data_IF_434907329570
#
_entry.id   IF_434907329570
#
_cell.length_a   1.000
_cell.length_b   1.000
_cell.length_c   1.000
_cell.angle_alpha   90.00
_cell.angle_beta   90.00
_cell.angle_gamma   90.00
#
_symmetry.space_group_name_H-M   'P 1'
#
loop_
_entity.id
_entity.type
_entity.pdbx_description
1 polymer ?
#
# COMPACT_ATOMS: atom_id res chain seq x y z
N UNK A 1 -16.06 -9.99 12.46
CA UNK A 1 -16.23 -8.57 12.99
C UNK A 1 -17.12 -7.69 12.51
N UNK A 2 -18.51 -8.01 13.49
CA UNK A 2 -19.77 -7.28 12.65
C UNK A 2 -20.17 -6.00 13.11
N UNK A 3 -18.86 -5.12 13.46
CA UNK A 3 -19.36 -3.91 13.65
C UNK A 3 -17.95 -2.58 13.30
N UNK A 4 -17.91 -2.88 12.52
CA UNK A 4 -16.43 -2.22 12.01
C UNK A 4 -17.00 -0.54 11.49
N UNK A 5 -18.07 -0.45 11.79
CA UNK A 5 -18.27 1.29 11.43
C UNK A 5 -17.63 2.51 12.19
N UNK A 6 -16.83 1.56 13.91
CA UNK A 6 -16.01 2.31 14.35
C UNK A 6 -14.80 2.95 14.33
N UNK A 7 -14.40 1.98 13.69
CA UNK A 7 -12.56 2.42 12.89
C UNK A 7 -12.31 3.85 12.56
N UNK A 8 -12.98 4.09 11.52
CA UNK A 8 -13.04 5.01 10.93
C UNK A 8 -14.03 6.32 11.08
N UNK A 9 -14.14 6.66 11.82
CA UNK A 9 -14.95 7.65 12.43
C UNK A 9 -13.98 9.00 12.90
N UNK A 10 -13.05 8.43 13.27
CA UNK A 10 -12.18 9.65 13.74
C UNK A 10 -11.85 10.44 12.35
N UNK A 11 -11.80 10.11 11.05
CA UNK A 11 -11.85 11.19 10.11
C UNK A 11 -12.35 12.35 10.42
N UNK A 12 -13.75 11.86 10.36
CA UNK A 12 -15.11 12.86 10.50
C UNK A 12 -15.28 13.64 12.12
N UNK A 13 -14.57 13.21 13.39
CA UNK A 13 -14.19 13.28 14.33
C UNK A 13 -13.85 14.66 14.62
N UNK A 14 -12.62 14.77 13.80
CA UNK A 14 -11.46 15.63 13.17
C UNK A 14 -11.59 16.80 12.58
N UNK A 15 -12.99 16.37 11.53
CA UNK A 15 -13.35 17.37 10.43
C UNK A 15 -12.06 17.31 9.63
N UNK A 16 -11.41 15.92 9.33
CA UNK A 16 -10.09 15.79 8.34
C UNK A 16 -10.57 16.15 7.39
N UNK A 17 -10.07 16.71 6.21
CA UNK A 17 -10.15 16.89 4.87
C UNK A 17 -10.11 15.98 3.63
N UNK A 18 -10.89 15.68 2.42
CA UNK A 18 -10.66 14.41 2.05
C UNK A 18 -10.58 15.13 0.22
N UNK A 19 -9.22 14.53 0.01
CA UNK A 19 -8.07 13.65 0.78
C UNK A 19 -7.33 14.49 2.10
N UNK A 20 -6.83 13.09 3.47
CA UNK A 20 -6.32 13.28 4.44
C UNK A 20 -4.69 13.72 3.54
N UNK A 21 -4.05 14.62 3.93
CA UNK A 21 -2.84 14.97 3.81
C UNK A 21 -1.97 14.80 4.91
N UNK A 22 -0.79 13.82 4.69
CA UNK A 22 -0.26 13.58 6.15
C UNK A 22 1.48 14.04 5.29
N UNK A 23 2.03 14.69 5.68
CA UNK A 23 2.75 15.24 4.99
C UNK A 23 4.63 15.84 6.15
N UNK A 24 5.78 15.76 5.76
CA UNK A 24 6.94 15.96 6.41
C UNK A 24 7.55 14.85 6.09
N UNK A 25 8.85 15.09 6.85
CA UNK A 25 9.72 14.18 6.40
C UNK A 25 10.40 12.77 6.40
N UNK A 26 11.39 12.49 5.98
CA UNK A 26 11.44 10.97 6.07
C UNK A 26 11.77 10.55 7.56
N UNK A 27 13.06 11.67 8.10
CA UNK A 27 13.72 11.16 9.23
C UNK A 27 13.52 12.89 9.60
N UNK A 28 13.09 12.96 10.92
CA UNK A 28 13.46 13.96 12.01
C UNK A 28 15.18 14.08 11.92
N UNK A 29 15.80 15.10 11.37
CA UNK A 29 17.77 14.85 11.82
C UNK A 29 17.91 16.06 12.29
N UNK A 30 17.53 17.60 12.18
CA UNK A 30 17.54 18.33 13.26
C UNK A 30 16.43 19.26 13.78
N UNK A 31 16.25 19.91 14.79
CA UNK A 31 15.41 20.87 15.43
C UNK A 31 14.94 21.97 13.90
N UNK A 32 16.21 22.13 13.32
CA UNK A 32 15.80 23.00 12.42
C UNK A 32 15.15 23.13 11.18
N UNK A 33 15.62 21.92 10.83
CA UNK A 33 14.83 21.13 9.92
C UNK A 33 13.61 20.77 10.12
N UNK A 34 13.11 20.26 11.12
CA UNK A 34 12.16 19.73 11.68
C UNK A 34 10.70 21.28 11.43
N UNK A 35 11.53 22.38 12.31
CA UNK A 35 10.38 23.49 12.50
C UNK A 35 10.28 24.43 11.06
N UNK A 36 11.32 24.05 9.97
CA UNK A 36 11.29 25.03 8.76
C UNK A 36 10.44 23.94 8.02
N UNK A 37 10.56 22.62 7.77
CA UNK A 37 9.57 22.09 6.97
C UNK A 37 7.89 22.42 7.77
N UNK A 38 7.72 22.40 9.15
CA UNK A 38 6.32 22.25 9.49
C UNK A 38 6.17 23.94 9.26
N UNK A 39 7.21 24.77 9.45
CA UNK A 39 6.16 26.07 8.97
C UNK A 39 5.84 26.32 7.81
N UNK A 40 6.42 25.37 6.92
CA UNK A 40 6.27 25.44 5.17
C UNK A 40 5.34 24.88 5.17
N UNK A 41 4.49 23.55 5.84
CA UNK A 41 3.44 22.83 5.49
C UNK A 41 2.20 23.30 6.03
N UNK A 42 2.16 24.20 7.37
CA UNK A 42 1.23 24.82 8.12
C UNK A 42 -0.10 25.19 7.24
N UNK A 43 0.46 26.09 6.18
CA UNK A 43 -0.57 26.63 5.50
C UNK A 43 -1.36 25.96 4.42
N UNK A 44 -0.52 24.67 4.16
CA UNK A 44 -1.22 24.26 2.74
C UNK A 44 -2.17 23.34 3.40
N UNK A 45 -2.46 21.91 2.23
CA UNK A 45 -2.95 20.85 2.71
C UNK A 45 -2.76 19.86 3.60
N UNK A 46 -1.57 19.87 4.22
CA UNK A 46 -1.31 19.55 4.93
C UNK A 46 -1.75 19.45 6.60
N UNK A 47 -2.60 18.04 7.05
CA UNK A 47 -3.25 18.25 8.37
C UNK A 47 -2.24 17.55 9.72
N UNK A 48 -1.94 16.73 8.47
CA UNK A 48 -1.22 15.95 9.88
C UNK A 48 0.47 15.72 9.33
N UNK A 49 1.62 16.41 10.38
CA UNK A 49 2.84 16.68 10.18
C UNK A 49 3.66 15.13 10.27
N UNK A 50 4.30 14.80 10.16
CA UNK A 50 4.82 13.02 10.11
C UNK A 50 6.45 13.93 9.90
N UNK A 51 6.84 12.93 11.16
CA UNK A 51 8.72 12.73 11.46
C UNK A 51 9.07 11.36 11.92
N UNK A 52 9.40 10.59 11.00
CA UNK A 52 10.06 9.66 11.47
C UNK A 52 11.74 9.30 12.50
N UNK A 53 11.53 9.70 14.02
CA UNK A 53 12.64 9.79 14.50
C UNK A 53 13.11 8.40 15.33
N UNK A 54 12.50 7.10 14.98
CA UNK A 54 13.51 6.27 15.24
C UNK A 54 12.86 5.76 13.72
N UNK A 55 14.36 4.70 13.16
CA UNK A 55 14.46 4.29 12.08
C UNK A 55 14.60 2.62 11.87
N UNK A 56 14.08 1.77 12.15
CA UNK A 56 14.21 0.12 11.66
C UNK A 56 15.41 0.05 10.53
N UNK A 57 16.22 -0.14 10.48
CA UNK A 57 17.40 -0.27 9.30
C UNK A 57 17.52 -1.73 9.31
N UNK A 58 17.63 -2.52 7.72
CA UNK A 58 17.78 -3.53 7.57
C UNK A 58 19.36 -3.36 8.04
N UNK A 59 20.09 -2.93 7.46
CA UNK A 59 21.67 -2.72 7.55
C UNK A 59 21.86 -1.52 8.41
N UNK A 60 23.17 -2.10 9.60
CA UNK A 60 24.07 -1.40 10.41
C UNK A 60 24.72 -0.21 9.92
N UNK A 61 24.58 0.56 10.50
CA UNK A 61 25.31 1.64 10.14
C UNK A 61 25.01 2.92 9.18
N UNK A 62 23.47 2.86 8.58
CA UNK A 62 22.92 3.68 8.59
C UNK A 62 22.27 4.44 9.54
N UNK A 63 21.70 5.66 9.12
CA UNK A 63 21.33 6.98 9.84
C UNK A 63 19.88 5.83 10.85
N UNK A 64 19.61 5.80 12.03
CA UNK A 64 18.61 4.78 12.74
C UNK A 64 17.71 5.97 13.22
N UNK A 65 17.73 7.36 13.22
CA UNK A 65 16.88 8.39 13.68
C UNK A 65 17.64 9.40 15.06
N UNK A 66 17.02 10.46 15.56
CA UNK A 66 17.29 11.10 16.49
C UNK A 66 16.91 10.29 17.57
N UNK A 67 15.82 9.60 17.86
CA UNK A 67 15.44 9.18 18.84
C UNK A 67 14.43 9.62 19.83
N UNK A 68 14.35 10.02 21.00
CA UNK A 68 13.77 10.30 21.76
C UNK A 68 13.25 11.85 22.02
N UNK A 69 14.73 12.28 21.54
CA UNK A 69 14.55 13.74 21.93
C UNK A 69 14.31 14.77 20.33
N UNK A 70 13.32 13.39 19.33
CA UNK A 70 12.72 14.14 18.19
C UNK A 70 11.21 14.43 18.67
N UNK A 71 11.05 13.61 19.63
CA UNK A 71 9.88 13.82 20.37
C UNK A 71 9.64 15.50 20.46
N UNK A 72 10.39 16.23 21.03
CA UNK A 72 10.41 17.61 22.09
C UNK A 72 10.44 18.39 21.02
N UNK A 73 10.68 17.93 19.32
CA UNK A 73 10.49 18.95 18.28
C UNK A 73 9.50 18.90 17.49
N UNK A 74 8.65 17.16 18.41
CA UNK A 74 7.18 17.54 17.66
C UNK A 74 6.13 18.00 18.08
N UNK A 75 6.53 17.80 19.43
CA UNK A 75 5.36 18.75 20.50
C UNK A 75 5.47 20.23 20.12
N UNK A 76 6.71 20.95 19.77
CA UNK A 76 7.04 22.35 19.76
C UNK A 76 6.31 22.33 18.13
N UNK A 77 6.23 21.55 17.05
CA UNK A 77 5.70 21.52 15.75
C UNK A 77 4.10 22.13 15.97
N UNK A 78 3.46 20.89 16.87
CA UNK A 78 2.21 20.97 17.61
C UNK A 78 1.85 22.29 18.10
N UNK A 79 2.56 22.64 18.58
CA UNK A 79 2.44 24.11 19.25
C UNK A 79 2.76 25.29 18.50
N UNK A 80 3.29 25.41 17.18
CA UNK A 80 3.74 26.38 16.90
C UNK A 80 3.11 26.41 15.36
N UNK A 81 2.58 25.78 14.98
CA UNK A 81 1.49 25.36 13.78
C UNK A 81 0.34 24.65 13.90
N UNK A 82 -0.33 24.55 15.27
CA UNK A 82 -1.50 23.65 15.25
C UNK A 82 -1.78 22.78 14.68
N UNK A 83 -1.21 21.72 13.98
CA UNK A 83 -1.08 20.58 13.45
C UNK A 83 -0.91 19.24 13.65
N UNK A 84 -1.90 18.47 13.88
CA UNK A 84 -1.63 16.94 14.85
C UNK A 84 -0.18 16.18 14.08
N UNK A 85 0.32 15.77 14.86
CA UNK A 85 1.37 15.36 14.77
C UNK A 85 1.63 13.46 14.95
N UNK A 86 2.45 13.28 13.90
CA UNK A 86 2.68 11.60 13.29
C UNK A 86 4.13 11.31 13.60
N UNK A 87 4.02 9.85 14.59
CA UNK A 87 5.69 9.29 14.72
C UNK A 87 5.60 7.83 14.30
N UNK A 88 6.59 7.12 13.80
CA UNK A 88 6.64 5.47 13.74
C UNK A 88 6.99 5.18 15.26
N UNK A 89 6.28 3.81 15.80
CA UNK A 89 6.69 3.01 16.66
C UNK A 89 6.83 1.72 16.35
N UNK A 90 8.19 0.94 16.77
CA UNK A 90 8.41 -0.02 16.52
C UNK A 90 8.55 -1.32 17.98
N UNK A 91 7.99 -0.65 19.27
CA UNK A 91 7.97 -1.06 20.15
C UNK A 91 7.03 -0.65 21.28
N UNK A 92 6.78 -1.19 22.46
CA UNK A 92 6.26 -0.23 23.98
C UNK A 92 6.56 0.60 24.08
N UNK A 93 8.10 0.67 24.37
CA UNK A 93 9.03 1.87 24.75
C UNK A 93 8.80 2.78 24.13
N UNK A 94 8.81 2.91 23.06
CA UNK A 94 8.74 4.21 21.65
C UNK A 94 7.06 4.59 21.90
N UNK A 95 5.99 3.65 22.30
CA UNK A 95 4.59 3.98 22.50
C UNK A 95 4.60 4.62 23.43
N UNK A 96 5.30 4.48 24.83
CA UNK A 96 5.31 4.96 25.90
C UNK A 96 5.71 6.24 25.54
N UNK A 97 7.09 6.37 25.38
CA UNK A 97 7.61 7.91 25.42
C UNK A 97 6.71 8.84 23.81
N UNK A 98 6.11 8.29 23.23
CA UNK A 98 5.12 8.92 22.37
C UNK A 98 4.00 9.30 23.17
N UNK A 99 3.43 8.83 23.98
CA UNK A 99 2.28 9.20 24.86
C UNK A 99 2.39 10.24 25.57
N UNK A 100 3.63 10.25 26.49
CA UNK A 100 4.17 10.96 27.38
C UNK A 100 4.67 12.41 26.84
N UNK A 101 4.83 12.65 25.21
CA UNK A 101 4.92 13.54 24.35
C UNK A 101 3.73 13.84 23.91
N UNK A 102 2.17 13.48 24.04
CA UNK A 102 1.12 13.41 23.57
C UNK A 102 1.26 13.75 21.81
N UNK A 103 1.58 12.63 21.22
CA UNK A 103 1.78 12.69 20.12
C UNK A 103 0.68 12.10 19.53
N UNK A 104 -0.27 12.83 18.32
CA UNK A 104 -1.81 12.55 17.86
C UNK A 104 -1.77 11.08 17.17
N UNK A 105 -1.04 10.94 16.55
CA UNK A 105 -0.81 9.87 15.70
C UNK A 105 0.18 8.75 15.47
N UNK A 106 0.17 7.43 15.71
CA UNK A 106 0.99 6.77 15.67
C UNK A 106 1.05 5.44 14.64
N UNK A 107 2.21 5.75 13.94
CA UNK A 107 1.89 4.33 12.95
C UNK A 107 2.86 2.99 12.99
N UNK A 108 2.78 1.92 12.64
CA UNK A 108 3.69 0.49 12.94
C UNK A 108 3.92 0.65 11.73
N UNK A 109 5.57 0.35 11.53
CA UNK A 109 6.17 0.50 10.67
C UNK A 109 6.00 -1.13 9.55
N UNK A 110 6.30 -1.05 8.37
CA UNK A 110 6.48 -2.34 7.53
C UNK A 110 6.87 -2.92 8.30
N UNK A 111 8.07 -3.17 8.83
CA UNK A 111 8.72 -4.05 9.35
C UNK A 111 8.74 -4.91 10.69
N UNK A 112 8.21 -3.53 11.26
CA UNK A 112 7.33 -3.88 12.09
C UNK A 112 5.93 -4.87 12.68
N UNK A 113 4.93 -4.59 11.11
CA UNK A 113 3.86 -5.03 10.84
C UNK A 113 4.27 -6.87 10.77
N UNK A 114 5.33 -7.33 9.96
CA UNK A 114 5.80 -8.83 9.97
C UNK A 114 5.74 -9.48 11.23
N UNK A 115 5.91 -8.87 12.60
CA UNK A 115 5.87 -9.19 13.72
C UNK A 115 4.59 -9.50 14.66
N UNK A 116 3.92 -10.39 14.46
CA UNK A 116 2.99 -10.59 15.46
C UNK A 116 3.19 -10.38 16.97
N UNK A 117 4.67 -10.24 17.35
CA UNK A 117 4.86 -10.33 19.02
C UNK A 117 4.77 -8.55 18.71
N UNK A 118 5.65 -7.95 18.51
CA UNK A 118 5.67 -6.59 18.09
C UNK A 118 4.35 -5.85 18.07
N UNK A 119 3.77 -5.97 17.25
CA UNK A 119 2.59 -5.61 17.59
C UNK A 119 1.39 -5.61 18.24
N UNK A 120 1.85 -7.12 19.17
CA UNK A 120 0.62 -6.91 19.89
C UNK A 120 1.27 -6.40 21.53
N UNK A 121 2.73 -6.35 21.39
CA UNK A 121 3.15 -5.49 22.67
C UNK A 121 2.87 -3.89 22.20
N UNK A 122 2.66 -3.67 21.01
CA UNK A 122 2.16 -2.14 20.70
C UNK A 122 0.95 -1.65 21.07
N UNK A 123 0.24 -2.58 20.78
CA UNK A 123 -1.17 -3.18 21.15
C UNK A 123 -1.97 -2.60 22.18
N UNK A 124 -1.16 -4.13 23.55
CA UNK A 124 -0.76 -3.64 24.77
C UNK A 124 -0.84 -2.41 25.25
N UNK A 125 0.55 -1.74 24.86
CA UNK A 125 0.77 -0.40 25.22
C UNK A 125 -0.12 0.47 24.55
N UNK A 126 -1.16 0.37 24.25
CA UNK A 126 -2.06 1.56 23.23
C UNK A 126 -3.06 1.06 23.98
N UNK A 127 -3.83 0.17 24.45
CA UNK A 127 -4.67 -0.11 25.18
C UNK A 127 -5.28 0.92 26.16
N UNK A 128 -6.89 1.54 26.58
CA UNK A 128 -7.42 2.72 27.08
C UNK A 128 -6.65 3.68 26.37
N UNK A 129 -5.90 4.00 25.42
CA UNK A 129 -5.84 5.29 25.03
C UNK A 129 -6.96 5.88 23.97
N UNK A 130 -7.04 6.97 23.49
CA UNK A 130 -7.62 7.45 22.26
C UNK A 130 -6.74 7.93 20.82
N UNK A 131 -5.66 7.30 20.75
CA UNK A 131 -4.80 7.70 19.41
C UNK A 131 -4.88 7.11 18.65
N UNK A 132 -4.81 8.13 17.15
CA UNK A 132 -4.97 7.30 16.11
C UNK A 132 -4.29 6.25 15.68
N UNK A 133 -4.16 5.24 15.45
CA UNK A 133 -2.93 4.31 14.77
C UNK A 133 -3.09 4.01 13.55
N UNK A 134 -1.93 4.20 12.45
CA UNK A 134 -2.07 3.33 11.20
C UNK A 134 -0.95 2.54 11.11
N UNK A 135 -1.12 1.40 10.53
CA UNK A 135 -0.58 -0.25 10.39
C UNK A 135 -0.33 -0.02 8.97
N UNK A 136 0.65 0.35 8.72
CA UNK A 136 1.54 0.18 7.07
C UNK A 136 1.63 -1.50 6.95
N UNK A 137 1.62 -1.89 5.30
CA UNK A 137 1.51 -2.99 5.23
C UNK A 137 2.40 -3.66 4.94
N UNK A 138 2.70 -5.19 5.38
CA UNK A 138 3.89 -6.03 5.68
C UNK A 138 4.82 -5.37 4.39
N UNK A 139 5.84 -5.71 4.64
CA UNK A 139 7.20 -5.83 3.80
C UNK A 139 7.07 -6.46 2.19
N UNK A 140 6.41 -8.01 2.34
CA UNK A 140 6.10 -9.18 1.80
C UNK A 140 4.60 -8.76 1.38
N UNK A 141 3.99 -9.19 0.23
CA UNK A 141 2.67 -8.96 -0.14
C UNK A 141 1.92 -10.17 0.32
N UNK A 142 1.50 -10.33 1.96
CA UNK A 142 0.81 -11.09 2.61
C UNK A 142 -0.22 -9.97 3.49
N UNK A 143 -1.74 -10.06 2.81
CA UNK A 143 -2.66 -9.78 3.24
C UNK A 143 -2.83 -10.54 4.94
N UNK A 144 -2.68 -11.45 4.70
CA UNK A 144 -3.07 -12.34 5.98
C UNK A 144 -2.25 -11.43 7.20
N UNK A 145 -1.34 -11.13 7.29
CA UNK A 145 -0.12 -10.41 7.94
C UNK A 145 -0.57 -8.89 8.53
N UNK A 146 -0.94 -8.84 7.13
CA UNK A 146 -1.56 -7.31 7.67
C UNK A 146 -3.12 -7.18 8.15
N UNK A 147 -3.82 -8.23 7.53
CA UNK A 147 -5.53 -8.19 8.71
C UNK A 147 -4.94 -8.55 9.96
N UNK A 148 -3.84 -9.32 10.21
CA UNK A 148 -3.76 -9.51 11.79
C UNK A 148 -3.14 -8.77 12.58
N UNK A 149 -2.80 -8.14 12.09
CA UNK A 149 -1.93 -7.15 12.81
C UNK A 149 -3.18 -5.81 12.74
N UNK A 150 -3.80 -5.57 12.39
CA UNK A 150 -5.21 -4.89 12.42
C UNK A 150 -5.95 -5.30 13.35
N UNK A 151 -6.30 -6.65 13.68
CA UNK A 151 -7.32 -7.54 14.17
C UNK A 151 -7.00 -7.25 15.79
N UNK A 152 -5.55 -7.42 16.02
CA UNK A 152 -4.88 -7.12 17.02
C UNK A 152 -4.52 -5.86 17.71
N UNK A 153 -4.94 -4.92 17.08
CA UNK A 153 -5.23 -3.51 17.39
C UNK A 153 -6.74 -3.57 18.13
N UNK A 154 -7.81 -3.84 17.24
CA UNK A 154 -9.02 -3.94 17.58
C UNK A 154 -9.28 -4.92 18.09
N UNK A 155 -8.85 -5.69 18.60
CA UNK A 155 -9.03 -6.89 19.63
C UNK A 155 -8.29 -5.86 21.06
N UNK A 156 -7.34 -5.10 21.11
CA UNK A 156 -6.99 -4.41 21.95
C UNK A 156 -7.67 -3.53 22.49
N UNK A 157 -9.10 -2.51 21.78
CA UNK A 157 -9.73 -1.60 21.58
C UNK A 157 -9.41 -0.17 21.28
N UNK A 158 -8.38 -0.49 20.33
CA UNK A 158 -8.10 0.59 20.05
C UNK A 158 -9.16 1.28 18.98
N UNK A 159 -9.59 2.29 19.00
CA UNK A 159 -10.61 2.50 18.17
C UNK A 159 -10.37 3.28 16.97
N UNK A 160 -9.06 3.71 16.95
CA UNK A 160 -9.49 5.22 15.77
C UNK A 160 -7.83 4.48 15.15
N UNK A 161 -8.30 3.24 14.01
CA UNK A 161 -7.51 2.90 13.17
C UNK A 161 -7.68 3.18 11.65
N UNK A 162 -6.31 2.91 11.14
CA UNK A 162 -6.13 3.24 9.87
C UNK A 162 -5.30 2.51 9.46
N UNK A 163 -4.98 1.92 8.30
CA UNK A 163 -3.59 1.63 7.30
C UNK A 163 -3.19 2.48 6.24
N UNK A 164 -2.11 2.03 5.97
CA UNK A 164 -0.95 2.58 5.03
C UNK A 164 -0.49 2.03 4.42
N UNK A 165 -0.59 2.37 2.84
CA UNK A 165 -0.50 1.11 1.82
C UNK A 165 0.96 1.41 1.35
N UNK A 166 1.96 1.15 1.28
CA UNK A 166 3.22 1.65 0.71
C UNK A 166 3.99 1.07 -0.26
N UNK A 167 3.08 -0.23 -0.96
CA UNK A 167 3.87 -0.87 -1.28
C UNK A 167 4.59 -2.27 -0.90
N UNK A 168 4.90 -3.28 -1.69
CA UNK A 168 5.36 -4.28 -1.46
C UNK A 168 7.14 -4.88 -1.71
N UNK A 169 7.58 -5.32 -1.14
CA UNK A 169 8.90 -5.84 -1.75
C UNK A 169 8.42 -6.56 -3.27
N UNK A 170 9.46 -6.44 -4.14
CA UNK A 170 9.19 -7.95 -5.21
C UNK A 170 10.95 -8.40 -5.68
N UNK A 171 11.12 -9.02 -6.06
CA UNK A 171 12.07 -9.81 -6.64
C UNK A 171 12.43 -9.51 -8.15
N UNK A 172 11.38 -9.05 -8.57
CA UNK A 172 11.44 -8.48 -10.16
C UNK A 172 12.08 -6.97 -9.87
N UNK A 173 12.64 -6.84 -11.21
CA UNK A 173 12.98 -5.11 -11.27
C UNK A 173 11.83 -4.65 -11.88
N UNK A 174 11.07 -3.17 -11.19
CA UNK A 174 9.70 -2.58 -11.85
C UNK A 174 10.64 -1.13 -11.54
N UNK A 175 9.32 -0.60 -11.91
CA UNK A 175 9.80 0.97 -12.24
C UNK A 175 9.55 1.77 -10.61
N UNK A 176 9.01 0.90 -9.21
CA UNK A 176 8.80 1.11 -8.49
C UNK A 176 9.98 0.54 -7.17
N UNK A 177 10.01 1.53 -6.45
CA UNK A 177 10.82 0.80 -5.14
C UNK A 177 10.34 -0.20 -4.28
N UNK A 178 9.01 0.02 -4.16
CA UNK A 178 7.91 -1.47 -3.56
C UNK A 178 7.21 -1.33 -4.63
N UNK A 179 6.68 -2.69 -5.51
CA UNK A 179 5.14 -3.09 -6.17
C UNK A 179 4.11 -2.44 -5.56
N UNK A 180 2.89 -1.73 -6.08
CA UNK A 180 1.58 -1.33 -5.53
C UNK A 180 1.10 -2.53 -4.94
N UNK A 181 1.15 -3.51 -5.55
CA UNK A 181 0.08 -4.61 -5.67
C UNK A 181 -1.49 -4.33 -5.20
N UNK A 182 -1.86 -3.07 -6.27
CA UNK A 182 -3.31 -2.62 -5.90
C UNK A 182 -4.35 -3.47 -5.24
N UNK A 183 -4.32 -4.61 -5.60
CA UNK A 183 -5.17 -5.85 -5.56
C UNK A 183 -5.39 -6.21 -4.24
N UNK A 184 -4.41 -6.34 -3.51
CA UNK A 184 -3.99 -6.49 -1.70
C UNK A 184 -4.59 -5.17 -1.42
N UNK A 185 -4.43 -3.97 -1.65
CA UNK A 185 -5.21 -3.14 -0.98
C UNK A 185 -6.74 -2.90 -1.10
N UNK A 186 -7.28 -3.16 -2.34
CA UNK A 186 -8.29 -3.09 -3.04
C UNK A 186 -9.31 -4.33 -1.74
N UNK A 187 -8.69 -5.76 -1.86
CA UNK A 187 -8.88 -7.06 -0.97
C UNK A 187 -8.94 -6.40 0.40
N UNK A 188 -8.31 -5.65 1.20
CA UNK A 188 -8.66 -5.08 2.38
C UNK A 188 -9.53 -3.82 2.71
N UNK A 189 -9.79 -3.38 1.78
CA UNK A 189 -11.04 -2.27 1.63
C UNK A 189 -12.02 -2.95 1.68
N UNK A 190 -12.55 -3.61 0.39
CA UNK A 190 -13.82 -4.83 0.41
C UNK A 190 -13.94 -5.70 1.78
N UNK A 191 -13.05 -5.98 2.83
CA UNK A 191 -13.54 -6.33 3.93
C UNK A 191 -13.25 -5.97 4.79
N UNK A 192 -13.13 -4.26 4.85
CA UNK A 192 -12.95 -3.53 5.96
C UNK A 192 -13.32 -2.07 5.34
N UNK A 193 -14.55 -2.19 4.68
CA UNK A 193 -14.86 -0.71 4.04
C UNK A 193 -15.22 0.77 5.07
N UNK A 194 -15.13 0.74 6.11
CA UNK A 194 -14.85 1.67 6.84
C UNK A 194 -13.65 2.06 7.55
N UNK A 195 -12.81 1.92 7.38
CA UNK A 195 -10.95 1.17 7.63
C UNK A 195 -10.69 2.27 6.88
N UNK A 196 -10.21 3.50 7.00
CA UNK A 196 -9.51 4.70 6.39
C UNK A 196 -8.09 3.93 5.51
N UNK A 197 -7.87 4.57 4.28
CA UNK A 197 -6.64 3.76 3.54
C UNK A 197 -6.00 4.89 2.85
N UNK A 198 -4.80 4.93 3.69
CA UNK A 198 -3.34 5.75 3.30
C UNK A 198 -3.01 5.25 1.94
N UNK A 199 -2.44 5.85 0.93
CA UNK A 199 -1.74 5.31 0.17
C UNK A 199 -0.07 6.19 0.77
N UNK A 200 0.94 5.44 1.04
CA UNK A 200 2.15 6.42 0.68
C UNK A 200 3.11 6.29 -0.42
N UNK A 201 2.89 7.31 -1.27
CA UNK A 201 3.32 7.14 -2.60
C UNK A 201 5.06 7.32 -2.60
N UNK A 202 5.50 8.06 -1.70
CA UNK A 202 6.80 7.51 -1.26
C UNK A 202 7.48 6.43 -1.84
N UNK A 203 7.08 6.01 -0.79
CA UNK A 203 7.61 4.73 -0.71
C UNK A 203 7.50 3.52 -1.43
N UNK A 204 6.22 3.83 -2.08
CA UNK A 204 5.76 2.97 -3.77
C UNK A 204 6.92 3.27 -4.80
N UNK A 205 7.24 4.75 -5.06
CA UNK A 205 8.09 5.19 -6.46
C UNK A 205 9.28 5.06 -5.59
N UNK A 206 10.11 5.23 -4.86
CA UNK A 206 11.54 5.85 -4.33
C UNK A 206 11.86 6.92 -4.75
N UNK A 207 11.50 7.91 -5.84
CA UNK A 207 11.74 8.68 -6.98
C UNK A 207 10.42 9.53 -7.02
N UNK A 208 11.07 10.60 -7.64
CA UNK A 208 10.20 11.83 -7.31
C UNK A 208 9.16 11.76 -8.71
N UNK A 209 9.56 11.35 -9.61
CA UNK A 209 9.29 11.95 -11.35
C UNK A 209 7.77 10.86 -11.61
N UNK A 210 7.18 9.95 -10.35
CA UNK A 210 6.27 9.14 -10.76
C UNK A 210 5.33 9.18 -9.21
N UNK A 211 5.71 10.25 -8.88
CA UNK A 211 4.77 10.54 -7.46
C UNK A 211 3.79 11.26 -7.90
N UNK A 212 3.43 11.81 -8.59
CA UNK A 212 1.71 12.16 -9.13
C UNK A 212 1.40 11.36 -9.57
N UNK A 213 1.66 10.37 -10.39
CA UNK A 213 0.86 9.20 -11.07
C UNK A 213 0.15 8.23 -10.34
N UNK A 214 0.78 7.80 -9.12
CA UNK A 214 0.91 6.98 -8.40
C UNK A 214 -0.02 7.50 -7.04
N UNK A 215 -0.34 9.15 -7.01
CA UNK A 215 -0.89 9.12 -5.71
C UNK A 215 -1.88 9.65 -6.68
N UNK A 216 -2.36 9.77 -7.78
CA UNK A 216 -3.75 10.02 -8.23
C UNK A 216 -4.16 8.80 -8.81
N UNK A 217 -3.36 7.80 -8.88
CA UNK A 217 -4.24 6.49 -8.99
C UNK A 217 -4.53 5.76 -8.00
N UNK A 218 -3.95 6.21 -6.61
CA UNK A 218 -4.74 5.76 -5.08
C UNK A 218 -5.92 6.46 -4.86
N UNK A 219 -6.54 7.54 -5.49
CA UNK A 219 -7.36 8.38 -5.21
C UNK A 219 -8.35 8.19 -6.38
N UNK A 220 -8.01 7.57 -7.40
CA UNK A 220 -8.80 6.74 -8.13
C UNK A 220 -9.16 5.56 -8.02
N UNK A 221 -8.33 4.67 -6.57
CA UNK A 221 -8.79 3.72 -6.41
C UNK A 221 -9.63 4.03 -4.75
N UNK A 222 -10.19 5.52 -5.05
CA UNK A 222 -10.83 5.56 -3.26
C UNK A 222 -10.03 5.84 -1.81
N UNK A 223 -8.66 5.66 -2.32
CA UNK A 223 -7.94 5.93 -0.88
C UNK A 223 -8.21 7.39 -0.26
N UNK A 224 -8.41 7.42 1.27
CA UNK A 224 -8.99 8.20 2.02
C UNK A 224 -7.79 9.29 1.93
N UNK A 225 -6.57 9.30 1.61
CA UNK A 225 -5.57 10.08 1.78
C UNK A 225 -4.00 9.32 1.18
N UNK A 226 -3.35 10.58 1.75
CA UNK A 226 -2.08 10.22 1.27
C UNK A 226 -0.91 10.34 2.29
N UNK A 227 0.38 9.62 2.65
CA UNK A 227 1.22 10.01 3.27
C UNK A 227 2.55 10.78 2.12
N UNK A 228 3.40 11.84 2.34
CA UNK A 228 3.53 12.07 1.04
C UNK A 228 5.80 12.61 2.27
N UNK A 229 6.34 12.05 1.88
CA UNK A 229 7.97 12.42 2.53
C UNK A 229 7.93 14.29 1.79
N UNK A 230 8.47 15.20 2.60
CA UNK A 230 8.73 16.30 2.90
C UNK A 230 10.17 17.25 3.15
N UNK A 231 10.67 17.37 2.30
CA UNK A 231 11.85 17.95 2.94
C UNK A 231 12.35 18.93 2.75
N UNK A 232 12.98 20.45 3.73
CA UNK A 232 13.55 21.65 2.80
C UNK A 232 14.14 21.47 1.84
N UNK A 233 15.67 20.57 1.92
CA UNK A 233 16.31 20.37 0.67
C UNK A 233 16.33 19.12 0.54
N UNK A 234 15.42 17.77 -0.23
CA UNK A 234 15.45 16.88 -0.23
C UNK A 234 16.90 16.34 -0.81
N UNK A 235 17.59 16.97 -1.57
CA UNK A 235 18.90 16.18 -2.19
C UNK A 235 20.16 15.97 -0.84
N UNK A 236 20.06 17.07 -0.02
CA UNK A 236 20.81 16.57 1.38
C UNK A 236 19.99 15.88 2.79
N UNK A 237 19.01 15.12 2.34
CA UNK A 237 18.16 14.41 3.08
C UNK A 237 19.34 13.26 3.79
N UNK A 238 19.27 12.98 4.82
CA UNK A 238 19.79 12.06 5.52
C UNK A 238 19.28 10.56 5.60
N UNK A 239 18.53 10.76 4.69
CA UNK A 239 17.49 9.25 4.61
C UNK A 239 16.73 9.31 3.43
N UNK A 240 16.26 8.20 2.72
CA UNK A 240 15.34 8.54 1.44
C UNK A 240 15.60 9.55 0.60
N UNK A 241 16.28 10.11 0.34
CA UNK A 241 16.72 11.78 -0.48
C UNK A 241 15.67 11.53 -1.72
N UNK A 242 16.14 10.65 -2.63
CA UNK A 242 15.85 10.48 -3.96
C UNK A 242 13.99 10.48 -3.93
N UNK A 243 12.88 10.08 -2.68
CA UNK A 243 11.92 10.35 -2.75
C UNK A 243 11.09 10.89 -2.33
N UNK A 244 11.54 12.03 -1.70
CA UNK A 244 11.53 13.33 -0.90
C UNK A 244 11.20 14.55 -1.93
N UNK A 245 9.92 15.15 -1.47
CA UNK A 245 9.74 16.78 -2.20
C UNK A 245 10.23 17.60 -1.25
N UNK A 246 9.68 18.92 -1.92
CA UNK A 246 9.74 20.32 -1.40
C UNK A 246 8.07 20.32 -1.05
N UNK A 247 7.78 21.26 0.45
CA UNK A 247 6.55 21.54 0.67
C UNK A 247 5.80 22.15 -0.83
N UNK A 248 6.48 23.53 -1.23
CA UNK A 248 6.20 23.81 -2.47
C UNK A 248 5.60 23.03 -3.51
N UNK A 249 6.64 21.57 -3.75
CA UNK A 249 6.41 20.61 -4.79
C UNK A 249 4.66 19.88 -4.43
N UNK A 250 4.77 20.00 -3.08
CA UNK A 250 3.47 19.22 -2.47
C UNK A 250 1.72 19.91 -3.09
N UNK A 251 2.24 21.41 -2.90
CA UNK A 251 1.34 22.21 -3.06
C UNK A 251 0.98 22.12 -4.36
N UNK A 252 2.00 22.20 -5.34
CA UNK A 252 1.20 22.05 -7.13
C UNK A 252 0.98 20.84 -7.10
N UNK A 253 1.62 19.41 -6.95
CA UNK A 253 1.29 18.50 -7.23
C UNK A 253 -0.16 18.21 -6.65
N UNK A 254 -0.58 18.87 -5.42
CA UNK A 254 -2.00 18.58 -4.66
C UNK A 254 -2.69 19.40 -5.36
N UNK A 255 -2.62 20.61 -6.18
CA UNK A 255 -3.21 21.69 -6.93
C UNK A 255 -3.80 20.60 -8.38
N UNK A 256 -2.90 19.67 -8.82
CA UNK A 256 -2.96 19.07 -9.99
C UNK A 256 -3.82 18.10 -9.99
N UNK A 257 -4.13 16.88 -8.63
CA UNK A 257 -4.57 16.16 -8.48
C UNK A 257 -6.24 16.08 -8.62
N UNK A 258 -6.64 14.77 -9.09
CA UNK A 258 -8.37 15.27 -9.58
C UNK A 258 -8.68 14.53 -8.23
N UNK A 259 -9.60 15.12 -7.64
CA UNK A 259 -10.71 14.15 -7.04
C UNK A 259 -12.02 13.36 -7.52
N UNK A 260 -11.88 12.52 -7.47
CA UNK A 260 -13.00 11.61 -8.27
C UNK A 260 -14.16 11.43 -7.07
N UNK A 261 -15.62 11.58 -7.60
CA UNK A 261 -16.86 11.12 -7.30
C UNK A 261 -16.88 9.42 -7.36
N UNK A 262 -16.58 8.80 -6.19
CA UNK A 262 -17.97 7.31 -5.80
C UNK A 262 -18.47 7.03 -7.13
N UNK A 263 -19.50 7.54 -7.46
CA UNK A 263 -20.91 7.24 -8.13
C UNK A 263 -20.65 8.71 -8.86
N UNK A 264 -21.97 8.67 -9.39
CA UNK A 264 -22.64 9.74 -10.52
C UNK A 264 -24.05 9.09 -10.36
N UNK A 265 -25.03 10.22 -10.24
CA UNK A 265 -26.37 10.08 -10.19
C UNK A 265 -27.25 10.08 -11.07
N UNK A 266 -26.33 10.69 -12.79
CA UNK A 266 -27.27 10.65 -13.81
C UNK A 266 -27.53 8.98 -14.35
N UNK A 267 -28.69 9.45 -14.39
CA UNK A 267 -29.50 7.96 -15.24
C UNK A 267 -28.73 7.61 -16.37
N UNK A 268 -28.57 8.32 -17.41
CA UNK A 268 -27.76 8.06 -18.75
C UNK A 268 -26.13 7.50 -17.67
N UNK A 269 -25.39 7.84 -16.98
CA UNK A 269 -23.99 7.44 -16.85
C UNK A 269 -24.48 5.90 -16.35
N UNK A 270 -25.33 5.81 -15.48
CA UNK A 270 -25.58 4.51 -14.87
C UNK A 270 -26.36 3.28 -15.57
N UNK A 271 -27.24 3.57 -16.61
CA UNK A 271 -27.54 2.45 -17.52
C UNK A 271 -26.54 2.62 -18.64
N UNK A 272 -25.77 3.38 -19.28
CA UNK A 272 -24.78 3.27 -20.38
C UNK A 272 -23.26 2.45 -19.15
N UNK A 273 -22.82 2.46 -18.12
CA UNK A 273 -22.02 1.81 -16.95
C UNK A 273 -22.39 0.01 -17.60
N UNK A 274 -23.86 -0.14 -17.15
CA UNK A 274 -24.37 -0.89 -16.81
C UNK A 274 -23.90 -2.17 -18.18
N UNK A 275 -24.49 -1.00 -18.98
CA UNK A 275 -24.40 -2.11 -20.74
C UNK A 275 -22.96 -2.24 -20.61
N UNK A 276 -22.02 -1.70 -20.39
CA UNK A 276 -20.68 -1.65 -20.62
C UNK A 276 -20.45 -2.92 -19.77
N UNK A 277 -20.33 -3.10 -18.66
CA UNK A 277 -20.22 -3.96 -17.49
C UNK A 277 -21.08 -5.46 -17.90
N UNK A 278 -22.23 -5.23 -18.53
CA UNK A 278 -22.53 -6.29 -18.88
C UNK A 278 -22.06 -7.29 -20.82
N UNK A 279 -21.29 -6.05 -21.20
CA UNK A 279 -20.80 -6.64 -21.83
C UNK A 279 -19.34 -7.62 -21.65
N UNK A 280 -18.57 -7.02 -20.49
CA UNK A 280 -17.60 -7.35 -20.29
C UNK A 280 -17.95 -8.57 -19.27
N UNK A 281 -18.97 -8.95 -18.65
CA UNK A 281 -19.57 -10.24 -18.10
C UNK A 281 -19.42 -11.33 -19.03
N UNK A 282 -20.05 -10.98 -20.02
CA UNK A 282 -20.19 -11.78 -21.42
C UNK A 282 -18.75 -12.36 -21.83
N UNK A 283 -17.84 -11.65 -22.23
CA UNK A 283 -16.60 -11.57 -23.01
C UNK A 283 -15.43 -12.80 -21.24
N UNK A 284 -16.02 -11.91 -20.40
CA UNK A 284 -15.30 -13.36 -19.16
C UNK A 284 -15.73 -14.61 -18.78
N UNK A 285 -17.06 -14.56 -19.23
CA UNK A 285 -17.90 -16.07 -19.43
C UNK A 285 -16.67 -16.57 -20.61
N UNK A 286 -16.58 -16.10 -21.37
CA UNK A 286 -16.11 -16.79 -23.13
C UNK A 286 -14.69 -17.07 -22.70
N UNK A 287 -14.08 -16.40 -22.00
CA UNK A 287 -12.57 -16.47 -21.24
C UNK A 287 -12.47 -17.74 -20.51
N UNK A 288 -13.44 -18.00 -19.44
CA UNK A 288 -13.25 -19.11 -18.98
C UNK A 288 -13.81 -20.20 -19.50
N UNK A 289 -14.71 -19.95 -20.46
CA UNK A 289 -15.16 -21.31 -21.24
C UNK A 289 -13.81 -22.07 -22.19
N UNK A 290 -13.28 -20.66 -22.34
CA UNK A 290 -11.74 -21.18 -23.46
C UNK A 290 -11.03 -22.10 -22.91
N UNK A 291 -10.69 -21.44 -21.62
CA UNK A 291 -9.71 -22.09 -20.89
C UNK A 291 -9.97 -23.50 -20.19
N UNK A 292 -11.48 -23.44 -19.95
CA UNK A 292 -11.80 -24.71 -19.47
C UNK A 292 -11.61 -25.85 -20.83
N UNK A 293 -11.64 -25.34 -22.30
CA UNK A 293 -11.43 -26.45 -23.45
C UNK A 293 -9.96 -26.06 -23.57
N UNK A 294 -8.82 -25.64 -22.91
CA UNK A 294 -8.06 -25.73 -23.09
C UNK A 294 -7.52 -26.52 -21.51
N UNK A 295 -7.76 -26.54 -20.52
CA UNK A 295 -7.69 -27.82 -19.48
C UNK A 295 -7.57 -29.09 -19.97
N UNK A 296 -9.20 -29.15 -20.81
CA UNK A 296 -9.39 -30.38 -21.21
C UNK A 296 -8.66 -30.75 -22.16
N UNK A 297 -7.56 -30.63 -23.15
CA UNK A 297 -6.46 -30.64 -24.05
C UNK A 297 -5.04 -30.98 -22.92
N UNK A 298 -5.10 -30.33 -22.07
CA UNK A 298 -4.00 -30.34 -21.05
C UNK A 298 -4.33 -31.77 -20.34
N UNK A 299 -4.90 -32.52 -20.09
CA UNK A 299 -5.60 -33.76 -19.63
C UNK A 299 -5.24 -34.50 -20.68
N UNK A 300 -5.79 -34.78 -22.24
CA UNK A 300 -5.10 -35.34 -23.15
C UNK A 300 -4.01 -35.68 -23.09
N UNK A 301 -2.84 -34.21 -23.31
CA UNK A 301 -1.68 -34.33 -23.20
C UNK A 301 -1.15 -35.22 -21.90
N UNK A 302 -1.47 -35.01 -20.69
CA UNK A 302 -0.99 -35.91 -19.45
C UNK A 302 -1.26 -37.14 -19.99
N UNK A 303 -2.72 -37.66 -20.42
CA UNK A 303 -2.44 -38.97 -20.64
C UNK A 303 -1.59 -39.40 -21.87
N UNK A 304 -1.59 -38.87 -22.55
CA UNK A 304 -0.38 -39.54 -23.77
C UNK A 304 1.19 -39.67 -23.03
N UNK A 305 1.68 -38.11 -22.09
CA UNK A 305 2.77 -38.65 -21.88
C UNK A 305 2.73 -39.92 -20.57
N UNK A 306 1.84 -39.96 -19.76
CA UNK A 306 1.68 -40.96 -19.06
C UNK A 306 1.70 -42.45 -19.90
N UNK A 307 1.38 -42.37 -21.10
CA UNK A 307 1.75 -43.94 -21.55
C UNK A 307 3.16 -44.00 -22.35
N UNK A 308 3.38 -43.06 -22.37
CA UNK A 308 4.91 -42.77 -23.17
C UNK A 308 6.11 -42.28 -21.89
N UNK A 309 5.47 -42.64 -20.71
CA UNK A 309 7.10 -42.12 -19.81
C UNK A 309 7.70 -41.12 -19.77
N UNK A 310 6.87 -40.01 -20.41
CA UNK A 310 7.32 -38.80 -20.15
C UNK A 310 6.94 -37.13 -19.51
N UNK A 311 8.04 -36.91 -18.97
CA UNK A 311 8.12 -35.91 -17.72
C UNK A 311 7.11 -34.71 -18.36
N UNK A 312 5.96 -34.28 -17.25
CA UNK A 312 5.75 -33.27 -17.37
C UNK A 312 5.52 -31.71 -18.15
N UNK A 313 6.62 -31.51 -17.67
CA UNK A 313 7.62 -29.96 -17.80
C UNK A 313 8.20 -30.28 -19.12
N UNK A 314 7.93 -29.62 -19.84
CA UNK A 314 9.11 -29.07 -21.47
C UNK A 314 9.57 -27.51 -21.75
N UNK A 315 10.40 -27.27 -20.86
CA UNK A 315 10.76 -25.93 -21.12
C UNK A 315 10.92 -25.58 -22.08
N UNK A 316 11.74 -26.38 -23.15
CA UNK A 316 11.50 -25.18 -24.47
C UNK A 316 10.50 -24.88 -24.91
N UNK A 317 9.54 -25.51 -24.83
CA UNK A 317 8.04 -25.65 -25.69
C UNK A 317 7.62 -24.31 -24.86
N UNK A 318 7.79 -24.19 -23.33
CA UNK A 318 7.33 -23.30 -22.58
C UNK A 318 7.83 -22.11 -23.20
N UNK A 319 9.14 -21.70 -23.34
CA UNK A 319 9.45 -20.20 -23.76
C UNK A 319 9.39 -20.37 -25.04
N UNK A 320 9.10 -20.87 -26.08
CA UNK A 320 8.61 -20.89 -27.32
C UNK A 320 7.28 -19.90 -27.48
N UNK A 321 6.40 -20.60 -26.48
CA UNK A 321 4.89 -20.48 -26.56
C UNK A 321 5.11 -18.87 -25.86
N UNK A 322 5.54 -18.82 -24.66
CA UNK A 322 5.58 -17.18 -23.76
C UNK A 322 6.11 -16.20 -25.03
N UNK A 323 7.22 -16.47 -25.65
CA UNK A 323 7.27 -15.21 -26.24
C UNK A 323 6.77 -14.94 -27.58
N UNK A 324 6.03 -15.78 -28.54
CA UNK A 324 4.59 -15.78 -29.18
C UNK A 324 3.58 -15.17 -28.62
N UNK A 325 3.04 -15.23 -27.28
CA UNK A 325 2.09 -14.87 -26.71
C UNK A 325 2.25 -13.45 -26.06
N UNK A 326 3.69 -13.41 -25.65
CA UNK A 326 3.81 -11.87 -25.62
C UNK A 326 3.63 -10.60 -26.65
N UNK A 327 4.63 -10.95 -28.04
CA UNK A 327 4.28 -10.45 -29.01
C UNK A 327 2.78 -10.33 -29.30
N UNK A 328 1.70 -11.24 -29.64
CA UNK A 328 0.19 -11.18 -29.81
C UNK A 328 -0.61 -10.30 -28.79
N UNK A 329 0.23 -10.50 -27.54
CA UNK A 329 -0.79 -9.65 -26.83
C UNK A 329 -0.59 -8.26 -26.84
N UNK A 330 0.86 -7.89 -27.32
CA UNK A 330 1.05 -6.24 -27.66
C UNK A 330 0.56 -5.84 -28.98
N UNK A 331 -0.20 -6.65 -29.69
CA UNK A 331 -1.06 -6.51 -30.59
C UNK A 331 -2.32 -6.10 -30.85
N UNK A 332 -2.49 -6.83 -29.42
CA UNK A 332 -4.13 -6.18 -28.96
C UNK A 332 -3.88 -5.56 -27.48
N UNK A 333 -2.87 -4.81 -27.57
CA UNK A 333 -2.77 -3.86 -26.79
C UNK A 333 -2.73 -4.07 -25.14
N UNK A 334 -2.17 -5.21 -24.87
CA UNK A 334 -1.82 -6.06 -23.56
C UNK A 334 -0.87 -5.51 -23.13
N UNK A 335 -0.22 -5.61 -21.85
CA UNK A 335 1.12 -4.80 -21.49
C UNK A 335 2.08 -6.46 -21.12
N UNK A 336 3.08 -6.38 -21.72
CA UNK A 336 4.30 -7.71 -20.93
C UNK A 336 3.93 -8.16 -20.30
N UNK A 337 3.66 -7.83 -19.22
CA UNK A 337 4.07 -7.78 -17.67
C UNK A 337 2.35 -8.57 -17.51
N UNK A 338 1.54 -8.05 -17.86
CA UNK A 338 0.21 -8.62 -17.60
C UNK A 338 0.24 -10.17 -17.95
N UNK A 339 0.44 -10.22 -19.70
CA UNK A 339 0.43 -11.51 -20.67
C UNK A 339 1.55 -12.68 -19.71
N UNK A 340 2.38 -11.76 -19.56
CA UNK A 340 3.69 -12.66 -18.84
C UNK A 340 2.57 -13.64 -17.19
N UNK A 341 1.96 -13.00 -17.00
CA UNK A 341 1.28 -13.33 -15.30
C UNK A 341 0.43 -14.09 -15.31
N UNK A 342 0.03 -13.90 -16.81
CA UNK A 342 -1.69 -14.56 -17.16
C UNK A 342 -0.90 -15.88 -18.02
N UNK A 343 -0.36 -15.71 -18.39
CA UNK A 343 0.22 -17.04 -19.23
C UNK A 343 1.33 -18.18 -18.14
N UNK A 344 2.00 -17.48 -17.55
CA UNK A 344 2.33 -18.15 -16.23
C UNK A 344 1.62 -19.11 -15.08
N UNK A 345 0.14 -18.26 -14.94
CA UNK A 345 -0.78 -18.72 -14.14
C UNK A 345 -1.69 -19.94 -15.14
N UNK A 346 -1.97 -19.74 -15.97
CA UNK A 346 -2.87 -20.75 -17.02
C UNK A 346 -1.41 -21.89 -16.90
N UNK A 347 -0.14 -22.05 -17.47
CA UNK A 347 0.61 -23.20 -17.45
C UNK A 347 0.68 -23.80 -15.96
N UNK A 348 1.09 -23.31 -14.91
CA UNK A 348 0.99 -23.95 -13.93
C UNK A 348 -0.61 -24.81 -13.72
N UNK A 349 -1.69 -23.99 -14.39
CA UNK A 349 -2.77 -25.02 -14.34
C UNK A 349 -2.53 -26.35 -14.83
N UNK A 350 -2.11 -25.87 -16.56
CA UNK A 350 -1.88 -27.12 -17.23
C UNK A 350 -1.35 -28.31 -16.49
N UNK A 351 0.04 -28.00 -15.64
CA UNK A 351 0.82 -28.50 -15.15
C UNK A 351 -0.40 -29.51 -14.17
N UNK A 352 -0.94 -29.16 -13.47
CA UNK A 352 -1.88 -29.30 -12.17
C UNK A 352 -2.67 -30.47 -12.93
N UNK A 353 -3.47 -30.16 -13.86
CA UNK A 353 -4.06 -31.14 -14.56
C UNK A 353 -3.33 -32.28 -15.37
N UNK A 354 -2.31 -32.23 -15.80
CA UNK A 354 -1.28 -33.34 -16.18
C UNK A 354 -1.27 -33.84 -14.96
N UNK A 355 -0.51 -33.47 -13.95
CA UNK A 355 0.23 -34.10 -12.70
C UNK A 355 -0.95 -35.06 -12.10
N UNK A 356 -2.23 -34.70 -12.28
CA UNK A 356 -3.57 -35.80 -11.88
C UNK A 356 -3.24 -36.41 -12.64
N UNK A 357 -3.39 -36.84 -13.56
CA UNK A 357 -3.93 -37.72 -15.16
C UNK A 357 -2.66 -38.89 -14.58
N UNK A 358 -1.21 -38.28 -14.75
CA UNK A 358 0.10 -39.24 -14.20
C UNK A 358 0.14 -39.83 -13.25
N UNK A 359 -0.56 -39.21 -11.85
CA UNK A 359 -0.15 -39.94 -10.44
C UNK A 359 -1.54 -40.60 -10.13
N UNK A 360 -2.63 -41.00 -10.90
CA UNK A 360 -3.52 -41.79 -10.94
C UNK A 360 -3.26 -42.75 -11.89
#
# INVERSE_FOLDING_TARGET
MENNKAMGEWLHAFDLPHPLVIAGPCSAETEEQVMDIAHQLKDTDATIYRAGIWKPRTRPGNFEGVGAIGLKWLQRVKEETAMMTATEVANKDHVKLALEADIDVLWIGARSTVSPFIVQEIADALQGTDKIVLVKNPVNPDLSLWLGGIERLYTADIKRLGVIHRGFSSYAKTKYRNNPEWQLAIELQNRFPDLPLICDPSHICGRRDILQDVSQTALDLNFDGLMIETHRDPDNAWSDAAQQITPDTLVLMMKDLRIRKTTAEAESYVNRLDTLRAQIDVIDHSILETLGKRMNISVDIGTLKKEHNVAVLQSKRWNEILGKMILEGEGHGLSEEFVLRMFKAIHQESINHQEKVINT
#
